data_IF_181513276227
#
_entry.id   IF_181513276227
#
_cell.length_a   1.000
_cell.length_b   1.000
_cell.length_c   1.000
_cell.angle_alpha   90.00
_cell.angle_beta   90.00
_cell.angle_gamma   90.00
#
_symmetry.space_group_name_H-M   'P 1'
#
loop_
_entity.id
_entity.type
_entity.pdbx_description
1 polymer ?
#
# COMPACT_ATOMS: atom_id res chain seq x y z
N UNK A 1 -12.42 -0.89 -33.65
CA UNK A 1 -12.38 -1.66 -32.94
C UNK A 1 -11.55 -1.21 -31.69
N UNK A 2 -11.93 -1.36 -30.46
CA UNK A 2 -10.95 -0.75 -29.67
C UNK A 2 -10.37 -2.42 -29.31
N UNK A 3 -8.94 -2.79 -29.25
CA UNK A 3 -8.21 -3.74 -28.79
C UNK A 3 -8.45 -3.27 -27.54
N UNK A 4 -9.71 -4.61 -26.62
CA UNK A 4 -9.50 -4.74 -25.38
C UNK A 4 -8.20 -5.30 -24.78
N UNK A 5 -7.69 -3.76 -24.04
CA UNK A 5 -6.10 -4.42 -23.40
C UNK A 5 -6.68 -5.43 -22.23
N UNK A 6 -6.35 -6.37 -22.40
CA UNK A 6 -6.43 -7.65 -21.13
C UNK A 6 -5.31 -7.12 -20.15
N UNK A 7 -6.25 -6.30 -19.23
CA UNK A 7 -5.48 -5.36 -17.84
C UNK A 7 -5.23 -7.17 -16.68
N UNK A 8 -3.89 -7.74 -17.20
CA UNK A 8 -3.58 -8.51 -15.65
C UNK A 8 -4.05 -8.53 -14.39
N UNK A 9 -4.51 -7.17 -13.79
CA UNK A 9 -5.15 -6.93 -12.82
C UNK A 9 -6.72 -7.42 -12.85
N UNK A 10 -7.59 -7.31 -14.08
CA UNK A 10 -8.68 -7.69 -13.89
C UNK A 10 -8.66 -9.62 -14.16
N UNK A 11 -7.60 -9.97 -14.46
CA UNK A 11 -7.54 -12.22 -14.47
C UNK A 11 -7.31 -12.16 -12.94
N UNK A 12 -6.31 -11.37 -12.28
CA UNK A 12 -6.33 -12.02 -10.75
C UNK A 12 -7.55 -11.43 -9.72
N UNK A 13 -7.87 -10.55 -10.17
CA UNK A 13 -9.07 -9.86 -9.32
C UNK A 13 -10.44 -10.88 -9.69
N UNK A 14 -10.19 -11.51 -11.44
CA UNK A 14 -11.63 -12.51 -11.45
C UNK A 14 -11.17 -14.05 -10.92
N UNK A 15 -10.02 -13.99 -10.82
CA UNK A 15 -9.56 -15.40 -9.79
C UNK A 15 -9.98 -15.67 -8.49
N UNK A 16 -9.68 -14.12 -7.65
CA UNK A 16 -9.45 -13.86 -6.41
C UNK A 16 -11.32 -14.00 -6.19
N UNK A 17 -11.94 -13.16 -7.00
CA UNK A 17 -13.57 -13.07 -6.84
C UNK A 17 -14.05 -14.20 -7.14
N UNK A 18 -13.48 -15.54 -7.89
CA UNK A 18 -14.50 -16.92 -7.85
C UNK A 18 -14.37 -17.31 -6.92
N UNK A 19 -12.91 -17.41 -6.38
CA UNK A 19 -12.73 -17.90 -4.95
C UNK A 19 -13.91 -17.45 -4.06
N UNK A 20 -14.25 -15.77 -4.11
CA UNK A 20 -15.23 -14.99 -3.28
C UNK A 20 -16.30 -15.26 -3.71
N UNK A 21 -16.82 -15.73 -5.09
CA UNK A 21 -18.25 -16.20 -4.92
C UNK A 21 -18.61 -17.30 -4.67
N UNK A 22 -17.36 -18.20 -4.51
CA UNK A 22 -17.69 -19.10 -3.82
C UNK A 22 -18.58 -19.22 -2.25
N UNK A 23 -17.88 -18.12 -2.44
CA UNK A 23 -18.36 -17.94 -0.41
C UNK A 23 -19.45 -16.92 -0.25
N UNK A 24 -19.98 -16.30 -1.78
CA UNK A 24 -21.05 -15.12 -1.91
C UNK A 24 -22.21 -15.75 -1.43
N UNK A 25 -22.61 -17.33 -1.13
CA UNK A 25 -23.89 -17.40 -0.39
C UNK A 25 -23.28 -16.83 1.33
N UNK A 26 -23.17 -16.60 1.41
CA UNK A 26 -22.40 -15.19 2.70
C UNK A 26 -22.21 -13.89 2.45
N UNK A 27 -23.65 -13.43 2.37
CA UNK A 27 -23.47 -12.03 2.22
C UNK A 27 -22.76 -11.51 3.54
N UNK A 28 -21.62 -10.58 3.59
CA UNK A 28 -21.16 -10.34 4.74
C UNK A 28 -19.35 -10.71 4.98
N UNK A 29 -19.18 -11.05 4.08
CA UNK A 29 -17.49 -11.28 4.16
C UNK A 29 -16.83 -10.17 4.07
N UNK A 30 -16.13 -9.04 5.09
CA UNK A 30 -15.46 -8.49 4.79
C UNK A 30 -14.09 -8.65 4.34
N UNK A 31 -13.53 -9.25 3.23
CA UNK A 31 -12.59 -9.51 2.81
C UNK A 31 -11.26 -9.16 3.03
N UNK A 32 -10.06 -9.90 3.31
CA UNK A 32 -8.71 -9.41 3.48
C UNK A 32 -8.14 -9.54 2.71
N UNK A 33 -7.16 -8.25 2.29
CA UNK A 33 -6.07 -8.34 1.32
C UNK A 33 -4.42 -8.74 1.56
N UNK A 34 -3.72 -9.33 0.95
CA UNK A 34 -2.48 -9.54 1.61
C UNK A 34 -1.46 -9.67 0.39
N UNK A 35 -0.90 -8.60 -0.04
CA UNK A 35 -0.08 -8.37 -0.60
C UNK A 35 1.57 -8.31 -0.58
N UNK A 36 2.23 -8.84 -1.55
CA UNK A 36 4.00 -8.47 -0.97
C UNK A 36 4.00 -7.50 -2.47
N UNK A 37 4.66 -6.14 -2.25
CA UNK A 37 5.14 -5.10 -3.20
C UNK A 37 6.60 -4.60 -3.63
N UNK A 38 7.33 -4.64 -4.01
CA UNK A 38 8.22 -3.64 -4.42
C UNK A 38 8.14 -2.14 -5.05
N UNK A 39 7.91 -1.22 -3.86
CA UNK A 39 7.42 0.16 -4.28
C UNK A 39 8.50 0.90 -5.65
N UNK A 40 9.87 0.05 -5.74
CA UNK A 40 10.74 0.41 -6.77
C UNK A 40 9.96 -0.30 -8.25
N UNK A 41 9.59 -1.15 -7.88
CA UNK A 41 9.23 -2.04 -9.53
C UNK A 41 7.63 -1.59 -9.70
N UNK A 42 8.03 -0.87 -10.59
CA UNK A 42 6.68 0.12 -11.38
C UNK A 42 5.44 -0.59 -11.67
N UNK A 43 6.02 -2.22 -12.57
CA UNK A 43 4.92 -2.87 -13.04
C UNK A 43 4.07 -3.61 -11.47
N UNK A 44 4.83 -3.88 -10.28
CA UNK A 44 3.70 -4.35 -8.89
C UNK A 44 3.44 -3.21 -8.55
N UNK A 45 3.69 -2.19 -8.66
CA UNK A 45 2.50 -1.23 -8.38
C UNK A 45 1.73 -0.16 -9.16
N UNK A 46 2.29 -0.51 -10.19
CA UNK A 46 0.88 -0.86 -11.20
C UNK A 46 -0.09 -1.97 -11.20
N UNK A 47 0.11 -2.92 -10.60
CA UNK A 47 -0.87 -4.20 -10.45
C UNK A 47 -1.37 -4.10 -8.83
N UNK A 48 -0.57 -3.49 -8.10
CA UNK A 48 -1.44 -3.02 -6.89
C UNK A 48 -2.25 -1.75 -6.77
N UNK A 49 -2.29 -0.79 -7.59
CA UNK A 49 -2.73 0.43 -7.77
C UNK A 49 -4.72 -0.65 -8.25
N UNK A 50 -4.24 -1.26 -9.41
CA UNK A 50 -5.22 -1.65 -10.47
C UNK A 50 -6.08 -2.57 -9.30
N UNK A 51 -5.75 -3.57 -8.71
CA UNK A 51 -6.39 -4.39 -7.81
C UNK A 51 -7.14 -3.76 -6.67
N UNK A 52 -6.41 -2.98 -6.11
CA UNK A 52 -7.14 -1.56 -5.22
C UNK A 52 -8.40 -1.42 -5.64
N UNK A 53 -8.18 -0.60 -6.72
CA UNK A 53 -8.94 0.28 -8.01
C UNK A 53 -10.25 -0.64 -8.27
N UNK A 54 -10.51 -2.18 -8.23
CA UNK A 54 -11.32 -2.62 -8.63
C UNK A 54 -12.07 -3.17 -7.02
N UNK A 55 -11.57 -2.82 -6.29
CA UNK A 55 -12.12 -3.23 -4.74
C UNK A 55 -13.37 -2.21 -4.38
N UNK A 56 -14.44 -2.83 -4.94
CA UNK A 56 -15.88 -1.75 -4.66
C UNK A 56 -16.32 -1.58 -3.19
N UNK A 57 -16.16 -2.78 -2.85
CA UNK A 57 -16.64 -2.96 -1.10
C UNK A 57 -15.89 -2.73 0.27
N UNK A 58 -16.29 -2.17 1.58
CA UNK A 58 -14.98 -2.07 2.68
C UNK A 58 -14.47 -3.37 2.94
N UNK A 59 -13.59 -3.15 2.68
CA UNK A 59 -12.17 -4.59 3.13
C UNK A 59 -11.55 -4.29 4.59
N UNK A 60 -11.40 -5.58 5.63
CA UNK A 60 -11.27 -5.69 6.43
C UNK A 60 -10.17 -5.10 6.71
N UNK A 61 -9.06 -6.30 6.51
CA UNK A 61 -7.64 -5.92 6.45
C UNK A 61 -7.12 -6.01 4.86
N UNK A 62 -6.20 -4.86 4.94
CA UNK A 62 -4.93 -4.75 3.93
C UNK A 62 -3.46 -5.02 4.65
N UNK A 63 -3.12 -6.17 4.41
CA UNK A 63 -1.49 -6.50 4.53
C UNK A 63 -0.96 -6.05 3.59
N UNK A 64 0.31 -5.69 3.77
CA UNK A 64 1.35 -4.96 2.20
C UNK A 64 2.31 -5.40 3.30
N UNK A 65 3.28 -6.20 2.71
CA UNK A 65 4.58 -6.84 2.70
C UNK A 65 5.58 -6.49 1.80
N UNK A 66 6.73 -5.08 2.58
CA UNK A 66 7.32 -4.80 1.24
C UNK A 66 8.97 -5.16 0.76
N UNK A 67 8.75 -5.40 -0.34
CA UNK A 67 10.18 -6.50 -0.28
C UNK A 67 11.26 -5.90 -0.29
N UNK A 68 12.50 -6.29 0.43
CA UNK A 68 13.57 -5.83 0.59
C UNK A 68 14.53 -6.54 -0.57
N UNK A 69 14.24 -5.52 -1.71
CA UNK A 69 15.30 -5.99 -3.17
C UNK A 69 16.30 -5.68 -2.84
N UNK A 70 17.66 -6.48 -2.03
CA UNK A 70 19.02 -6.67 -1.87
C UNK A 70 20.01 -6.50 -3.27
N UNK A 71 19.51 -6.22 -4.41
CA UNK A 71 19.88 -6.73 -5.78
C UNK A 71 21.06 -5.38 -5.83
N UNK A 72 22.04 -5.34 -6.88
CA UNK A 72 22.92 -4.33 -7.43
C UNK A 72 21.70 -3.42 -7.84
N UNK A 73 21.67 -2.68 -7.27
CA UNK A 73 21.02 -1.67 -7.72
C UNK A 73 21.59 -0.45 -8.79
N UNK A 74 21.13 -0.35 -10.07
CA UNK A 74 21.34 0.43 -11.19
C UNK A 74 20.97 2.20 -11.30
N UNK A 75 22.29 2.70 -10.32
CA UNK A 75 22.10 4.38 -9.77
C UNK A 75 21.33 5.00 -11.06
N UNK A 76 20.06 4.75 -11.62
CA UNK A 76 19.33 6.36 -12.21
C UNK A 76 18.44 6.74 -11.16
N UNK A 77 18.82 7.28 -10.73
CA UNK A 77 18.28 8.49 -9.47
C UNK A 77 17.60 9.20 -10.38
N UNK A 78 17.90 9.29 -11.38
CA UNK A 78 16.94 10.61 -11.84
C UNK A 78 15.73 9.53 -12.77
N UNK A 79 15.43 8.67 -12.60
CA UNK A 79 13.75 7.77 -12.78
C UNK A 79 13.18 7.80 -11.84
N UNK A 80 13.63 7.65 -10.58
CA UNK A 80 13.78 6.94 -9.09
C UNK A 80 13.05 8.50 -8.35
N UNK A 81 13.86 9.55 -8.75
CA UNK A 81 13.41 10.70 -7.94
C UNK A 81 12.05 11.01 -8.67
N UNK A 82 12.24 11.08 -9.93
CA UNK A 82 10.77 11.55 -10.92
C UNK A 82 9.26 10.92 -10.57
N UNK A 83 9.65 9.92 -10.13
CA UNK A 83 8.70 8.93 -9.56
C UNK A 83 8.05 9.46 -8.35
N UNK A 84 8.31 9.91 -7.47
CA UNK A 84 7.65 10.30 -6.40
C UNK A 84 7.50 11.91 -6.49
N UNK A 85 8.87 12.92 -7.30
CA UNK A 85 8.67 14.41 -7.39
C UNK A 85 7.56 15.17 -8.72
N UNK A 86 7.44 13.93 -9.92
CA UNK A 86 6.86 14.38 -10.75
C UNK A 86 4.93 15.25 -10.19
N UNK A 87 4.74 14.68 -9.23
CA UNK A 87 3.70 14.94 -8.62
C UNK A 87 3.34 15.81 -7.54
N UNK A 88 4.54 17.03 -7.19
CA UNK A 88 4.57 17.42 -6.00
C UNK A 88 3.60 18.73 -6.31
N UNK A 89 3.24 19.10 -7.78
CA UNK A 89 2.20 20.05 -8.04
C UNK A 89 0.49 19.59 -7.93
N UNK A 90 0.88 18.29 -8.10
CA UNK A 90 -0.28 17.34 -8.56
C UNK A 90 -0.19 16.61 -7.20
N UNK A 91 -1.34 16.69 -6.19
CA UNK A 91 -1.44 15.61 -4.78
C UNK A 91 -1.87 14.13 -5.22
N UNK A 92 -2.52 13.67 -6.74
CA UNK A 92 -3.13 12.41 -7.02
C UNK A 92 -1.86 11.68 -7.63
N UNK A 93 -0.63 12.02 -7.96
CA UNK A 93 -0.50 11.34 -9.08
C UNK A 93 0.56 9.84 -8.97
N UNK A 94 0.33 9.45 -8.16
CA UNK A 94 0.72 7.64 -8.01
C UNK A 94 -0.38 6.75 -7.70
N UNK A 95 -0.99 7.16 -6.70
CA UNK A 95 -2.23 5.68 -6.49
C UNK A 95 -3.36 7.32 -7.11
N UNK A 96 -4.41 7.05 -7.90
CA UNK A 96 -5.62 7.91 -8.13
C UNK A 96 -6.35 7.12 -7.11
N UNK A 97 -7.05 8.85 -6.86
CA UNK A 97 -7.82 8.81 -5.54
C UNK A 97 -9.04 6.82 -5.47
N UNK A 98 -7.97 6.60 -4.77
CA UNK A 98 -8.68 4.60 -4.58
C UNK A 98 -9.55 4.36 -4.03
N UNK A 99 -11.19 4.56 -4.63
CA UNK A 99 -12.40 4.58 -3.68
C UNK A 99 -12.76 3.52 -2.75
N UNK A 100 -11.46 2.66 -2.98
CA UNK A 100 -11.82 1.89 -1.56
C UNK A 100 -11.54 1.94 -0.49
N UNK A 101 -12.12 1.49 0.79
CA UNK A 101 -12.30 1.50 2.06
C UNK A 101 -11.07 0.50 2.83
N UNK A 102 -10.70 0.76 3.57
CA UNK A 102 -9.76 -0.50 4.62
C UNK A 102 -10.53 -0.16 5.73
N UNK A 103 -10.44 -1.03 6.77
CA UNK A 103 -10.51 -0.65 8.26
C UNK A 103 -9.25 -0.79 9.03
N UNK A 104 -8.17 -1.58 8.71
CA UNK A 104 -7.17 -1.86 8.85
C UNK A 104 -5.98 -2.35 7.97
N UNK A 105 -4.58 -1.13 8.29
CA UNK A 105 -3.98 -1.55 7.12
C UNK A 105 -2.67 -2.74 8.30
N UNK A 106 -2.17 -3.00 7.44
CA UNK A 106 -0.89 -3.63 8.51
C UNK A 106 0.61 -4.25 7.30
N UNK A 107 1.67 -3.15 8.07
CA UNK A 107 2.44 -2.55 7.05
C UNK A 107 4.14 -3.37 7.61
N UNK A 108 4.32 -4.23 7.20
CA UNK A 108 5.72 -5.34 7.16
C UNK A 108 6.65 -5.01 6.56
N UNK A 109 7.76 -5.37 6.83
CA UNK A 109 9.11 -5.07 6.83
C UNK A 109 9.49 -3.39 6.26
N UNK A 110 8.65 -2.83 6.98
CA UNK A 110 8.86 -0.83 6.86
C UNK A 110 9.89 -0.17 7.52
N UNK A 111 10.59 -0.01 6.05
CA UNK A 111 11.98 0.36 6.41
C UNK A 111 12.16 2.19 6.47
N UNK A 112 10.76 2.58 7.13
CA UNK A 112 10.75 4.19 6.51
C UNK A 112 11.52 4.78 5.41
N UNK A 113 11.76 4.28 3.80
CA UNK A 113 11.98 4.48 3.24
C UNK A 113 10.94 5.53 2.41
N UNK A 114 12.03 6.95 1.63
CA UNK A 114 10.92 7.72 1.01
C UNK A 114 9.48 7.21 0.30
N UNK A 115 9.74 6.08 -0.08
CA UNK A 115 8.31 5.57 -1.21
C UNK A 115 7.42 4.78 -0.09
N UNK A 116 8.12 4.33 0.91
CA UNK A 116 7.15 3.53 2.16
C UNK A 116 6.35 4.96 2.55
N UNK A 117 7.34 6.02 2.90
CA UNK A 117 6.34 6.83 4.02
C UNK A 117 5.38 6.96 3.07
N UNK A 118 5.84 7.89 1.63
CA UNK A 118 4.93 8.30 1.03
C UNK A 118 3.71 7.32 0.31
N UNK A 119 3.94 6.35 0.41
CA UNK A 119 2.49 5.36 -0.20
C UNK A 119 1.63 5.47 1.28
N UNK A 120 2.29 5.21 2.65
CA UNK A 120 1.40 5.46 3.90
C UNK A 120 0.99 6.42 3.97
N UNK A 121 1.42 7.42 3.75
CA UNK A 121 1.18 8.98 3.56
C UNK A 121 -0.38 9.30 2.69
N UNK A 122 -0.36 8.65 1.76
CA UNK A 122 -0.84 8.89 0.54
C UNK A 122 -2.40 8.17 1.02
N UNK A 123 -2.34 6.56 1.63
CA UNK A 123 -3.12 5.95 2.12
C UNK A 123 -3.63 7.11 3.16
N UNK A 124 -3.80 7.67 3.79
CA UNK A 124 -4.23 8.39 5.13
C UNK A 124 -4.79 9.32 4.51
N UNK A 125 -4.04 10.38 3.79
CA UNK A 125 -4.65 11.35 3.38
C UNK A 125 -5.89 11.44 2.17
N UNK A 126 -6.25 10.04 1.90
CA UNK A 126 -6.69 10.14 0.88
C UNK A 126 -8.41 9.18 1.89
N UNK A 127 -8.08 9.04 3.05
CA UNK A 127 -9.30 8.75 3.94
C UNK A 127 -9.33 7.38 3.87
N UNK A 128 -8.86 6.62 3.02
CA UNK A 128 -8.67 5.37 2.62
C UNK A 128 -8.57 4.69 3.40
N UNK A 129 -7.81 4.68 4.78
CA UNK A 129 -8.27 3.76 6.24
C UNK A 129 -8.48 4.34 7.31
N UNK A 130 -9.73 3.46 7.58
CA UNK A 130 -10.69 4.15 8.81
C UNK A 130 -10.73 4.12 9.58
N UNK A 131 -9.87 2.69 10.22
CA UNK A 131 -10.13 2.83 12.22
C UNK A 131 -8.14 3.27 12.10
N UNK A 132 -7.57 2.04 11.75
CA UNK A 132 -6.11 2.11 11.75
C UNK A 132 -4.96 1.69 11.10
N UNK A 133 -3.85 2.15 10.91
CA UNK A 133 -2.74 1.81 10.42
C UNK A 133 -1.96 1.16 11.67
N UNK A 134 -1.13 -0.19 11.37
CA UNK A 134 -0.21 -1.18 11.75
C UNK A 134 1.27 -1.06 11.39
N UNK A 135 2.08 -0.31 11.65
CA UNK A 135 3.52 -0.43 11.50
C UNK A 135 4.37 -1.69 12.18
N UNK A 136 5.10 -2.75 11.42
CA UNK A 136 5.55 -3.34 11.72
C UNK A 136 7.16 -2.49 12.49
N UNK A 137 7.16 -2.37 14.21
CA UNK A 137 8.31 -1.28 14.74
C UNK A 137 9.29 -2.68 15.36
N UNK A 138 8.98 -3.28 15.87
CA UNK A 138 9.02 -3.85 16.92
C UNK A 138 10.16 -5.24 17.17
N UNK A 139 10.37 -5.58 15.52
CA UNK A 139 11.31 -6.78 15.37
C UNK A 139 12.82 -6.43 16.33
N UNK A 140 12.60 -7.30 17.81
CA UNK A 140 13.93 -7.18 18.71
C UNK A 140 15.42 -7.86 17.47
N UNK A 141 15.26 -7.92 16.54
CA UNK A 141 16.70 -7.48 15.47
C UNK A 141 16.74 -6.80 14.95
N UNK A 142 16.12 -5.53 14.77
CA UNK A 142 16.94 -4.42 14.10
C UNK A 142 17.60 -3.52 15.24
N UNK A 143 18.96 -2.85 14.15
CA UNK A 143 19.42 -2.03 15.29
C UNK A 143 18.63 -0.58 15.64
N UNK A 144 18.84 -0.29 16.81
CA UNK A 144 18.91 0.77 17.56
C UNK A 144 18.69 2.39 16.52
N UNK A 145 19.04 2.44 15.86
CA UNK A 145 18.83 3.49 14.58
C UNK A 145 18.18 3.00 13.47
N UNK A 146 17.65 2.26 13.13
CA UNK A 146 17.03 1.50 12.40
C UNK A 146 15.40 1.54 12.85
N UNK A 147 15.57 1.05 14.58
CA UNK A 147 14.26 1.25 15.25
C UNK A 147 13.42 3.10 15.19
N UNK A 148 14.70 3.66 16.01
CA UNK A 148 14.64 5.48 15.81
C UNK A 148 14.19 5.93 14.51
N UNK A 149 14.81 5.64 13.63
CA UNK A 149 13.85 5.89 11.97
C UNK A 149 12.72 5.47 11.93
N UNK A 150 12.23 4.30 12.45
CA UNK A 150 10.66 4.07 11.71
C UNK A 150 9.76 4.47 13.00
N UNK A 151 9.86 4.62 13.80
CA UNK A 151 9.43 5.49 15.21
C UNK A 151 9.21 7.21 14.90
N UNK A 152 10.40 7.89 14.51
CA UNK A 152 10.26 9.22 13.86
C UNK A 152 9.17 9.13 12.85
N UNK A 153 9.25 8.23 11.92
CA UNK A 153 8.53 8.55 10.44
C UNK A 153 7.06 7.60 11.34
N UNK A 154 6.41 7.02 12.28
CA UNK A 154 5.36 6.81 12.47
C UNK A 154 4.63 7.74 13.41
N UNK A 155 5.35 8.58 14.22
CA UNK A 155 5.13 9.75 14.57
C UNK A 155 4.56 11.17 13.53
N UNK A 156 5.60 11.35 12.22
CA UNK A 156 4.99 11.86 11.11
C UNK A 156 3.99 11.62 10.47
N UNK A 157 3.35 10.05 10.81
CA UNK A 157 2.44 9.72 9.68
C UNK A 157 1.15 9.87 10.99
N UNK A 158 1.23 9.79 12.54
CA UNK A 158 0.10 10.13 13.03
C UNK A 158 -0.39 11.37 13.16
N UNK A 159 0.59 12.43 12.59
CA UNK A 159 0.84 13.94 12.72
C UNK A 159 -0.37 14.28 11.25
N UNK A 160 -0.64 13.47 10.30
CA UNK A 160 -1.02 14.19 9.19
C UNK A 160 -2.70 13.86 9.61
N UNK A 161 -3.09 12.97 10.39
CA UNK A 161 -4.74 12.75 10.73
C UNK A 161 -5.26 12.46 12.13
N UNK A 162 -5.39 13.26 12.77
CA UNK A 162 -5.44 13.13 14.16
C UNK A 162 -7.41 11.68 14.47
N UNK A 163 -7.56 11.98 13.88
CA UNK A 163 -8.66 10.29 14.00
C UNK A 163 -8.03 9.22 13.58
N UNK A 164 -7.07 9.26 12.74
CA UNK A 164 -7.02 7.76 12.24
C UNK A 164 -5.57 7.30 13.17
N UNK A 165 -5.71 6.13 14.12
CA UNK A 165 -4.92 5.64 14.88
C UNK A 165 -3.66 4.88 14.12
N UNK A 166 -2.32 5.44 13.95
CA UNK A 166 -1.00 4.87 13.72
C UNK A 166 -0.39 4.14 14.56
N UNK A 167 -0.35 2.46 14.31
CA UNK A 167 0.54 2.16 16.11
C UNK A 167 1.76 1.02 15.67
N UNK A 168 2.56 1.15 16.14
CA UNK A 168 3.62 0.16 16.13
C UNK A 168 3.30 -1.11 16.93
N UNK A 169 3.65 -2.20 16.12
CA UNK A 169 3.66 -3.69 16.43
C UNK A 169 4.83 -4.14 16.77
#
# INVERSE_FOLDING_TARGET
MIEDEKSIGHEEFVKMSDELLLSRKLSHVSASLSVSVDLMNRTEVERLRQVLGLWTHEMKELEIVFKNNSGPREENESCQKKLWKVNSNNEDAFFPNAKFRVKTVWMYNFSASEEEFAFASCLIRQGTVLDTMMVECLSMSYPASKQLKIEAAVAKLQALQWMLAVHCF
#
